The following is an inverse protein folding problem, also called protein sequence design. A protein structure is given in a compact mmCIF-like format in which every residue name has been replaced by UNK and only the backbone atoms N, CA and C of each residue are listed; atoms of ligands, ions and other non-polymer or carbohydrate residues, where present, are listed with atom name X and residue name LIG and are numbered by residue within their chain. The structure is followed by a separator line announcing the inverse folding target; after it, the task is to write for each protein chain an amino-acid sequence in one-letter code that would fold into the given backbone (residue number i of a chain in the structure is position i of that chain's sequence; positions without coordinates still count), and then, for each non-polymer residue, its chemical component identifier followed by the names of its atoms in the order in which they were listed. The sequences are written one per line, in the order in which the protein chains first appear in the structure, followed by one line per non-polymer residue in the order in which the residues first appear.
data_IF_907774975182
#
_entry.id   IF_907774975182
#
_cell.length_a   1.000
_cell.length_b   1.000
_cell.length_c   1.000
_cell.angle_alpha   90.00
_cell.angle_beta   90.00
_cell.angle_gamma   90.00
#
_symmetry.space_group_name_H-M   'P 1'
#
loop_
_entity.id
_entity.type
_entity.pdbx_description
1 polymer ?
#
# COMPACT_ATOMS: atom_id res chain seq x y z
N UNK A 1 -9.19 -76.34 -30.60
CA UNK A 1 -9.63 -76.48 -29.39
C UNK A 1 -10.00 -75.25 -28.50
N UNK A 2 -10.42 -74.29 -29.52
CA UNK A 2 -11.64 -73.72 -28.47
C UNK A 2 -11.93 -73.29 -27.30
N UNK A 3 -11.55 -72.30 -26.62
CA UNK A 3 -11.94 -71.67 -25.71
C UNK A 3 -12.20 -70.22 -25.84
N UNK A 4 -13.18 -70.03 -25.27
CA UNK A 4 -14.21 -68.96 -25.34
C UNK A 4 -13.85 -68.14 -24.17
N UNK A 5 -13.83 -66.54 -24.35
CA UNK A 5 -13.61 -65.65 -23.00
C UNK A 5 -14.64 -65.50 -22.53
N UNK A 6 -14.95 -65.30 -20.98
CA UNK A 6 -15.51 -64.99 -20.12
C UNK A 6 -16.33 -63.78 -20.36
N UNK A 7 -17.63 -63.43 -20.43
CA UNK A 7 -18.02 -62.30 -19.88
C UNK A 7 -17.94 -61.90 -18.73
N UNK A 8 -17.87 -60.96 -18.40
CA UNK A 8 -18.00 -60.16 -16.81
C UNK A 8 -19.50 -59.70 -16.17
N UNK A 9 -20.47 -60.12 -15.50
CA UNK A 9 -21.66 -59.68 -15.46
C UNK A 9 -21.75 -57.77 -14.90
N UNK A 10 -22.54 -57.26 -15.39
CA UNK A 10 -23.25 -56.39 -15.12
C UNK A 10 -24.04 -56.19 -13.96
N UNK A 11 -23.38 -55.60 -12.27
CA UNK A 11 -24.00 -55.51 -10.96
C UNK A 11 -24.11 -54.36 -10.89
N UNK A 12 -25.40 -53.51 -11.61
CA UNK A 12 -26.36 -52.59 -11.14
C UNK A 12 -26.28 -52.41 -9.92
N UNK A 13 -25.14 -51.56 -9.22
CA UNK A 13 -25.62 -50.60 -7.73
C UNK A 13 -25.52 -49.89 -7.84
N UNK A 14 -26.78 -48.29 -7.91
CA UNK A 14 -26.99 -47.11 -7.93
C UNK A 14 -26.05 -46.79 -6.60
N UNK A 15 -25.05 -45.79 -7.03
CA UNK A 15 -24.71 -45.00 -6.35
C UNK A 15 -25.82 -43.57 -6.09
N UNK A 16 -26.44 -43.78 -5.08
CA UNK A 16 -27.14 -42.64 -4.42
C UNK A 16 -26.43 -41.25 -4.44
N UNK A 17 -27.06 -40.47 -5.51
CA UNK A 17 -26.13 -39.11 -5.55
C UNK A 17 -27.22 -38.17 -4.86
N UNK A 18 -25.98 -38.06 -3.28
CA UNK A 18 -26.49 -37.05 -2.68
C UNK A 18 -26.08 -35.98 -2.90
N UNK A 19 -27.77 -35.05 -2.43
CA UNK A 19 -28.16 -33.83 -2.84
C UNK A 19 -27.07 -32.76 -2.95
N UNK A 20 -27.25 -31.94 -4.11
CA UNK A 20 -26.14 -30.96 -4.01
C UNK A 20 -26.82 -29.89 -3.24
N UNK A 21 -26.95 -29.49 -2.10
CA UNK A 21 -27.53 -28.44 -1.39
C UNK A 21 -27.40 -26.97 -2.36
N UNK A 22 -28.34 -26.60 -2.81
CA UNK A 22 -28.44 -25.23 -3.74
C UNK A 22 -27.80 -23.90 -2.50
N UNK A 23 -27.01 -23.48 -2.90
CA UNK A 23 -26.60 -22.23 -2.25
C UNK A 23 -27.21 -21.24 -2.44
N UNK A 24 -28.22 -20.73 -1.48
CA UNK A 24 -29.26 -19.56 -1.21
C UNK A 24 -28.03 -18.53 -0.73
N UNK A 25 -28.16 -17.41 -2.09
CA UNK A 25 -27.73 -16.06 -1.56
C UNK A 25 -28.82 -15.28 -1.16
N UNK A 26 -28.44 -15.04 0.21
CA UNK A 26 -29.21 -14.63 1.24
C UNK A 26 -28.76 -12.57 0.81
N UNK A 27 -30.13 -12.13 0.46
CA UNK A 27 -30.19 -11.30 0.21
C UNK A 27 -30.80 -10.28 1.36
N UNK A 28 -29.46 -9.86 2.59
CA UNK A 28 -30.13 -8.59 3.38
C UNK A 28 -28.85 -7.95 3.37
N UNK A 29 -28.84 -6.41 2.52
CA UNK A 29 -28.11 -5.35 2.72
C UNK A 29 -28.72 -4.05 3.95
N UNK A 30 -28.08 -4.28 4.63
CA UNK A 30 -28.44 -3.27 6.08
C UNK A 30 -28.54 -1.77 5.16
N UNK A 31 -29.75 -0.74 4.68
CA UNK A 31 -30.41 0.08 4.45
C UNK A 31 -29.43 1.17 5.23
N UNK A 32 -28.77 2.07 4.25
CA UNK A 32 -28.02 2.99 5.15
C UNK A 32 -29.32 4.35 6.05
N UNK A 33 -29.22 4.30 6.95
CA UNK A 33 -29.86 5.46 7.68
C UNK A 33 -29.23 6.71 7.24
N UNK A 34 -30.15 7.74 6.55
CA UNK A 34 -29.73 8.97 6.00
C UNK A 34 -29.38 10.38 7.99
N UNK A 35 -28.30 10.71 8.17
CA UNK A 35 -28.54 11.42 9.12
C UNK A 35 -29.25 12.59 9.11
N UNK A 36 -30.23 12.23 10.13
CA UNK A 36 -31.83 14.05 10.10
C UNK A 36 -30.92 14.90 10.47
N UNK A 37 -31.16 15.81 10.19
CA UNK A 37 -30.54 17.44 10.18
C UNK A 37 -30.44 17.89 11.87
N UNK A 38 -29.41 18.50 11.95
CA UNK A 38 -29.15 19.18 13.39
C UNK A 38 -29.64 20.86 12.90
N UNK A 39 -30.70 21.08 13.91
CA UNK A 39 -30.62 22.76 13.96
C UNK A 39 -29.70 23.68 14.00
N UNK A 40 -30.02 24.85 13.09
CA UNK A 40 -29.37 25.67 13.04
C UNK A 40 -29.41 26.95 14.48
N UNK A 41 -28.90 27.25 14.91
CA UNK A 41 -28.83 28.06 15.80
C UNK A 41 -27.90 29.73 15.09
N UNK A 42 -29.01 30.68 15.39
CA UNK A 42 -28.87 31.81 14.32
C UNK A 42 -27.85 32.58 15.98
N UNK A 43 -27.24 32.98 15.70
CA UNK A 43 -26.26 34.61 16.20
C UNK A 43 -26.46 35.51 16.10
N UNK A 44 -27.43 36.57 16.19
CA UNK A 44 -27.48 37.95 15.83
C UNK A 44 -29.10 38.08 16.77
N UNK A 45 -28.90 38.19 18.42
CA UNK A 45 -29.51 39.22 19.03
C UNK A 45 -28.90 40.35 19.64
N UNK A 46 -28.65 41.44 18.99
CA UNK A 46 -28.20 42.95 19.31
C UNK A 46 -28.98 43.37 20.54
N UNK A 47 -29.12 43.76 22.17
CA UNK A 47 -30.12 44.31 22.97
C UNK A 47 -28.95 45.66 22.76
N UNK A 48 -29.21 46.88 22.29
CA UNK A 48 -29.17 47.86 23.12
C UNK A 48 -29.37 48.87 24.27
N UNK A 49 -28.85 48.83 25.00
CA UNK A 49 -28.81 49.53 26.26
C UNK A 49 -29.46 51.25 26.20
N UNK A 50 -30.18 51.08 26.75
CA UNK A 50 -31.17 52.69 27.09
C UNK A 50 -30.43 53.73 28.27
N UNK A 51 -30.80 55.01 27.55
CA UNK A 51 -29.79 56.06 27.69
C UNK A 51 -31.29 56.30 28.92
N UNK A 52 -30.43 56.96 29.94
CA UNK A 52 -31.42 57.30 31.59
C UNK A 52 -30.91 59.05 31.58
N UNK A 53 -32.13 60.01 31.19
CA UNK A 53 -32.35 61.20 31.43
C UNK A 53 -32.33 60.98 32.83
N UNK A 54 -31.50 62.99 32.98
CA UNK A 54 -32.46 63.59 34.03
C UNK A 54 -32.33 63.32 35.58
N UNK A 55 -31.52 63.99 36.18
CA UNK A 55 -31.63 64.76 37.83
C UNK A 55 -30.65 66.22 37.72
N UNK A 56 -31.50 67.48 37.82
CA UNK A 56 -31.48 68.70 37.93
C UNK A 56 -30.77 68.60 39.80
N UNK A 57 -29.93 69.50 39.74
CA UNK A 57 -29.54 69.88 41.44
C UNK A 57 -28.59 70.32 41.33
N UNK A 58 -29.03 71.98 42.07
CA UNK A 58 -28.04 73.21 41.83
C UNK A 58 -27.13 73.46 43.46
N UNK A 59 -26.21 73.76 43.67
CA UNK A 59 -25.74 74.09 45.10
C UNK A 59 -24.49 74.84 45.02
N UNK A 60 -24.52 76.34 44.96
CA UNK A 60 -23.59 77.49 45.68
C UNK A 60 -21.87 77.45 45.48
N UNK A 61 -21.83 78.43 45.04
CA UNK A 61 -20.39 79.12 45.08
C UNK A 61 -19.61 79.01 46.60
N UNK A 62 -18.29 78.82 46.54
CA UNK A 62 -17.44 79.14 47.07
C UNK A 62 -16.18 79.39 46.60
N UNK A 63 -15.56 81.00 46.29
CA UNK A 63 -14.53 81.06 45.75
C UNK A 63 -13.52 80.88 46.68
N UNK A 64 -12.32 80.20 45.93
CA UNK A 64 -11.13 80.24 47.40
C UNK A 64 -9.72 80.36 46.19
N UNK A 65 -8.83 80.97 46.71
CA UNK A 65 -7.73 81.59 46.41
C UNK A 65 -6.68 81.41 45.48
N UNK A 66 -6.41 81.97 44.72
CA UNK A 66 -5.51 80.85 43.91
C UNK A 66 -4.09 81.51 44.64
N UNK A 67 -2.96 80.60 45.13
CA UNK A 67 -1.64 80.58 45.28
C UNK A 67 -0.36 81.08 43.99
N UNK A 68 0.40 81.77 44.61
CA UNK A 68 1.68 82.32 43.35
C UNK A 68 1.81 81.19 42.42
N UNK A 69 2.69 81.79 41.25
CA UNK A 69 2.89 80.68 40.67
C UNK A 69 4.50 80.48 40.76
N UNK A 70 5.30 80.26 41.66
CA UNK A 70 6.82 80.00 41.97
C UNK A 70 6.70 78.33 42.16
N UNK A 71 5.98 77.56 42.70
CA UNK A 71 5.93 76.41 42.96
C UNK A 71 5.65 75.11 42.15
N UNK A 72 4.65 75.69 41.34
CA UNK A 72 4.68 74.68 40.09
C UNK A 72 5.56 74.27 38.99
N UNK A 73 6.79 74.91 38.51
CA UNK A 73 7.56 74.77 37.74
C UNK A 73 8.46 73.42 38.09
N UNK A 74 8.93 73.64 39.14
CA UNK A 74 9.63 72.51 40.20
C UNK A 74 8.38 70.94 39.78
N UNK A 75 7.83 71.21 40.36
CA UNK A 75 6.88 69.52 40.06
C UNK A 75 6.52 69.01 38.78
N UNK A 76 6.19 70.27 37.77
CA UNK A 76 6.53 69.88 36.43
C UNK A 76 7.64 69.30 35.90
N UNK A 77 9.05 69.66 36.45
CA UNK A 77 10.12 69.27 35.87
C UNK A 77 10.40 67.84 36.57
N UNK A 78 9.69 67.76 37.50
CA UNK A 78 10.18 66.39 38.27
C UNK A 78 8.95 65.41 37.77
N UNK A 79 7.62 65.48 37.16
CA UNK A 79 7.03 64.79 36.47
C UNK A 79 7.29 64.61 35.44
N UNK A 80 7.86 65.73 34.02
CA UNK A 80 8.48 65.25 33.29
C UNK A 80 9.99 64.44 32.95
N UNK A 81 10.39 64.50 34.29
CA UNK A 81 12.03 63.69 34.51
C UNK A 81 11.59 62.30 34.61
N UNK A 82 10.57 61.93 35.73
CA UNK A 82 9.88 60.50 35.93
C UNK A 82 9.17 59.78 34.78
N UNK A 83 8.36 61.06 33.79
CA UNK A 83 7.57 60.46 32.71
C UNK A 83 8.87 59.96 31.80
N UNK A 84 9.85 60.80 31.55
CA UNK A 84 10.93 60.67 30.75
C UNK A 84 11.70 59.57 30.63
N UNK A 85 11.72 58.98 32.24
CA UNK A 85 12.61 57.91 32.92
C UNK A 85 11.47 56.61 32.41
N UNK A 86 10.22 56.78 32.43
CA UNK A 86 9.41 55.38 32.34
C UNK A 86 9.41 55.23 31.39
N UNK A 87 9.18 56.34 29.75
CA UNK A 87 8.85 56.32 28.85
C UNK A 87 10.42 55.50 28.30
N UNK A 88 11.57 56.12 28.49
CA UNK A 88 13.23 55.08 28.21
C UNK A 88 13.11 53.73 29.00
N UNK A 89 12.55 53.46 29.86
CA UNK A 89 12.26 52.17 30.39
C UNK A 89 11.57 50.96 30.12
N UNK A 90 10.37 51.87 29.09
CA UNK A 90 9.51 51.13 28.09
C UNK A 90 10.16 50.90 27.26
N UNK A 91 10.40 52.00 26.72
CA UNK A 91 11.59 51.63 24.89
C UNK A 91 12.21 50.91 25.13
N UNK A 92 13.38 50.62 26.45
CA UNK A 92 14.32 49.89 26.59
C UNK A 92 14.32 48.56 26.98
N UNK A 93 12.77 48.02 27.47
CA UNK A 93 12.01 46.98 27.85
C UNK A 93 11.37 46.24 26.63
N UNK A 94 10.92 47.23 25.59
CA UNK A 94 10.22 46.85 23.78
C UNK A 94 11.31 46.67 23.62
N UNK A 95 12.46 47.34 23.15
CA UNK A 95 13.75 47.11 22.32
C UNK A 95 14.62 45.63 23.05
N UNK A 96 14.36 45.42 24.37
CA UNK A 96 14.51 43.82 24.84
C UNK A 96 13.98 42.65 24.31
N UNK A 97 12.31 42.97 24.64
CA UNK A 97 11.73 41.96 23.96
C UNK A 97 11.52 41.77 23.02
N UNK A 98 12.03 43.10 21.45
CA UNK A 98 12.11 43.00 20.45
C UNK A 98 13.62 42.01 19.97
N UNK A 99 14.69 42.30 20.81
CA UNK A 99 15.84 41.55 20.42
C UNK A 99 15.78 39.93 20.67
N UNK A 100 14.80 39.45 22.04
CA UNK A 100 14.26 38.16 22.17
C UNK A 100 13.74 37.60 21.59
N UNK A 101 12.47 38.17 21.07
CA UNK A 101 11.22 37.61 20.24
C UNK A 101 11.42 37.66 18.91
N UNK A 102 12.37 38.52 18.35
CA UNK A 102 12.67 38.98 16.71
C UNK A 102 12.98 37.65 16.05
N UNK A 103 14.39 36.67 16.93
CA UNK A 103 14.23 35.23 16.09
C UNK A 103 13.37 34.57 16.18
N UNK A 104 12.08 34.51 16.70
CA UNK A 104 11.21 33.58 16.90
C UNK A 104 10.29 34.47 15.66
N UNK A 105 10.07 35.66 15.49
CA UNK A 105 9.08 36.12 14.49
C UNK A 105 9.87 36.11 13.40
N UNK A 106 11.19 36.46 13.17
CA UNK A 106 11.59 36.56 11.58
C UNK A 106 12.74 35.62 11.34
N UNK A 107 12.95 33.97 11.62
CA UNK A 107 14.05 33.12 11.86
C UNK A 107 14.49 33.47 10.41
N UNK A 108 16.03 33.06 10.13
CA UNK A 108 17.16 33.62 9.58
C UNK A 108 16.77 32.67 8.14
N UNK A 109 16.18 32.92 7.22
CA UNK A 109 16.34 31.96 6.28
C UNK A 109 16.92 32.35 4.98
N UNK A 110 17.67 31.23 3.59
CA UNK A 110 18.39 31.41 2.88
C UNK A 110 17.61 32.16 1.55
N UNK A 111 17.84 32.74 0.90
CA UNK A 111 16.89 32.80 -0.63
C UNK A 111 17.29 32.13 -1.84
N UNK A 112 16.32 31.95 -2.12
CA UNK A 112 15.96 30.84 -3.82
C UNK A 112 16.29 29.51 -3.80
N UNK A 113 16.94 28.74 -4.74
CA UNK A 113 16.52 26.90 -4.79
C UNK A 113 17.87 26.58 -3.97
N UNK A 114 18.93 27.46 -3.90
CA UNK A 114 20.06 26.92 -3.53
C UNK A 114 21.11 26.50 -4.66
N UNK A 115 22.25 25.60 -3.58
CA UNK A 115 23.45 25.16 -4.54
C UNK A 115 23.67 23.82 -4.35
N UNK A 116 24.42 23.11 -5.61
CA UNK A 116 25.16 21.41 -4.98
C UNK A 116 23.86 20.69 -4.94
N UNK A 117 24.18 19.31 -4.57
CA UNK A 117 23.51 18.47 -4.57
C UNK A 117 23.96 17.80 -3.08
N UNK A 118 22.82 17.70 -2.05
CA UNK A 118 23.16 17.06 -1.09
C UNK A 118 22.12 16.05 -1.09
N UNK A 119 22.65 15.13 -0.50
CA UNK A 119 21.32 13.96 -0.08
C UNK A 119 21.08 13.86 1.62
N UNK A 120 20.03 14.18 2.09
CA UNK A 120 19.32 13.97 3.48
C UNK A 120 18.66 12.88 3.72
N UNK A 121 18.38 12.39 4.91
CA UNK A 121 18.05 11.05 5.24
C UNK A 121 16.61 11.75 6.09
N UNK A 122 15.49 11.44 6.01
CA UNK A 122 14.55 11.73 6.88
C UNK A 122 14.50 10.49 7.71
N UNK A 123 14.17 10.37 9.12
CA UNK A 123 13.78 9.20 9.60
C UNK A 123 12.46 9.29 9.86
N UNK A 124 12.12 7.74 10.09
CA UNK A 124 10.48 7.42 10.01
C UNK A 124 10.24 7.87 11.75
N UNK A 125 8.71 8.76 11.33
CA UNK A 125 8.47 9.39 12.69
C UNK A 125 8.84 10.86 12.95
N UNK A 126 9.85 11.24 12.79
CA UNK A 126 10.61 12.58 12.71
C UNK A 126 9.38 13.67 12.33
N UNK A 127 9.43 14.53 13.79
CA UNK A 127 8.33 15.65 13.22
C UNK A 127 9.28 16.66 12.63
N UNK A 128 7.98 17.96 12.19
CA UNK A 128 8.83 19.33 11.39
C UNK A 128 10.44 19.96 12.12
N UNK A 129 10.18 19.46 13.83
CA UNK A 129 11.15 20.02 14.08
C UNK A 129 12.54 18.98 14.04
N UNK A 130 12.38 18.06 14.36
CA UNK A 130 13.71 17.15 13.92
C UNK A 130 13.99 16.93 12.27
N UNK A 131 13.02 17.05 11.39
CA UNK A 131 13.34 17.41 9.98
C UNK A 131 13.94 18.86 10.11
N UNK A 132 13.91 19.71 10.66
CA UNK A 132 14.45 20.81 10.18
C UNK A 132 15.87 20.88 10.52
N UNK A 133 15.92 20.46 11.83
CA UNK A 133 17.29 20.05 12.37
C UNK A 133 18.11 18.85 10.88
N UNK A 134 17.66 18.51 11.12
CA UNK A 134 18.31 17.57 10.13
C UNK A 134 18.71 18.51 9.00
N UNK A 135 17.78 19.44 8.68
CA UNK A 135 18.12 20.13 7.01
C UNK A 135 19.20 21.31 7.32
N UNK A 136 19.26 22.16 8.52
CA UNK A 136 20.39 22.69 9.24
C UNK A 136 21.60 22.27 9.01
N UNK A 137 21.43 21.18 10.02
CA UNK A 137 23.00 20.65 9.94
C UNK A 137 23.55 20.08 8.23
N UNK A 138 22.49 19.75 7.70
CA UNK A 138 22.84 19.12 6.45
C UNK A 138 23.49 20.72 5.77
N UNK A 139 22.83 21.91 5.92
CA UNK A 139 23.46 22.82 5.34
C UNK A 139 22.29 23.35 4.43
N UNK A 140 21.18 23.01 4.11
CA UNK A 140 19.88 22.76 3.17
C UNK A 140 19.46 24.50 3.69
N UNK A 141 19.06 24.74 4.90
CA UNK A 141 18.11 25.28 5.35
C UNK A 141 18.87 26.40 6.04
N UNK A 142 18.52 27.85 6.71
CA UNK A 142 19.23 28.27 7.38
C UNK A 142 19.10 28.45 8.74
N UNK A 143 17.86 28.16 9.26
CA UNK A 143 17.70 27.20 10.84
C UNK A 143 16.45 26.33 10.69
N UNK A 144 16.06 25.70 11.60
CA UNK A 144 14.89 24.58 11.84
C UNK A 144 13.52 25.72 11.82
N UNK A 145 13.92 26.52 12.84
CA UNK A 145 12.60 27.50 12.86
C UNK A 145 12.13 28.03 11.29
N UNK A 146 12.94 28.65 10.37
CA UNK A 146 12.12 29.02 9.15
C UNK A 146 11.61 27.63 8.22
N UNK A 147 11.93 26.38 8.68
CA UNK A 147 11.36 25.22 8.33
C UNK A 147 10.11 25.01 8.79
N UNK A 148 10.33 24.92 9.72
CA UNK A 148 8.55 24.62 10.98
C UNK A 148 7.93 25.67 10.48
N UNK A 149 7.88 26.97 10.40
CA UNK A 149 7.33 27.97 10.35
C UNK A 149 6.61 27.94 8.51
N UNK A 150 7.50 27.40 7.57
CA UNK A 150 7.17 27.36 6.32
C UNK A 150 6.23 25.69 6.19
N UNK A 151 6.24 25.19 6.89
CA UNK A 151 5.68 23.53 7.30
C UNK A 151 4.21 24.21 8.05
N UNK A 152 4.13 24.96 8.92
CA UNK A 152 3.03 25.75 9.52
C UNK A 152 2.20 26.44 8.58
N UNK A 153 2.65 27.37 8.17
CA UNK A 153 1.89 28.30 7.19
C UNK A 153 1.53 27.31 5.64
N UNK A 154 1.85 25.99 5.64
CA UNK A 154 0.95 25.27 4.00
C UNK A 154 0.58 24.31 5.05
N UNK A 155 0.32 24.10 6.61
CA UNK A 155 -0.20 23.01 7.18
C UNK A 155 -0.20 21.54 6.18
N UNK A 156 1.07 21.55 5.87
CA UNK A 156 1.59 20.17 5.10
C UNK A 156 2.41 18.96 5.99
N UNK A 157 2.71 19.01 7.54
CA UNK A 157 3.62 18.61 8.12
C UNK A 157 3.22 17.03 8.18
N UNK A 158 1.82 16.59 8.05
CA UNK A 158 1.35 15.05 7.83
C UNK A 158 1.72 14.46 6.29
N UNK A 159 2.07 15.54 5.07
CA UNK A 159 2.64 15.12 4.23
C UNK A 159 4.23 14.56 4.03
N UNK A 160 4.64 15.07 5.01
CA UNK A 160 6.20 15.17 4.84
C UNK A 160 6.54 12.93 5.09
N UNK A 161 7.34 12.77 4.30
CA UNK A 161 7.52 11.32 4.50
C UNK A 161 8.89 10.91 4.88
N UNK A 162 9.31 9.76 5.48
CA UNK A 162 10.43 9.22 5.66
C UNK A 162 11.59 8.62 4.36
N UNK A 163 12.30 8.98 4.00
CA UNK A 163 13.15 8.54 3.25
C UNK A 163 14.47 9.30 3.16
N UNK A 164 14.94 8.84 1.86
CA UNK A 164 16.16 9.99 1.13
C UNK A 164 15.34 10.52 0.16
N UNK A 165 16.67 11.97 0.26
CA UNK A 165 16.10 13.25 -0.50
C UNK A 165 17.35 13.91 -1.18
N UNK A 166 17.28 13.91 -2.28
CA UNK A 166 18.20 15.44 -2.60
C UNK A 166 17.81 16.23 -3.00
N UNK A 167 18.28 17.34 -2.02
CA UNK A 167 18.41 18.52 -1.88
C UNK A 167 19.35 19.27 -2.28
N UNK A 168 19.60 20.56 -1.77
CA UNK A 168 20.36 21.81 -2.26
C UNK A 168 20.70 22.22 -1.16
N UNK A 169 21.89 23.02 -1.01
CA UNK A 169 22.79 23.52 0.05
C UNK A 169 21.79 24.62 0.01
N UNK A 170 21.89 25.55 0.93
CA UNK A 170 20.99 27.32 0.95
C UNK A 170 19.98 27.29 0.06
N UNK A 171 19.11 26.66 0.74
CA UNK A 171 17.93 26.84 0.08
C UNK A 171 16.86 27.60 1.10
N UNK A 172 15.87 28.24 0.81
CA UNK A 172 14.68 29.00 0.94
C UNK A 172 14.09 28.03 1.56
N UNK A 173 13.66 27.59 2.91
CA UNK A 173 12.90 26.47 3.76
C UNK A 173 11.74 26.54 2.77
N UNK A 174 10.96 27.32 2.43
CA UNK A 174 9.71 27.16 1.28
C UNK A 174 10.48 26.07 -0.03
N UNK A 175 11.22 26.60 -0.59
CA UNK A 175 11.80 25.50 -1.46
C UNK A 175 12.40 23.91 -1.28
N UNK A 176 12.82 24.13 0.01
CA UNK A 176 13.31 22.47 0.28
C UNK A 176 12.39 22.25 0.70
N UNK A 177 10.81 22.65 1.58
CA UNK A 177 9.62 21.92 1.89
C UNK A 177 9.24 21.39 0.15
N UNK A 178 8.99 21.94 -0.96
CA UNK A 178 8.79 21.99 -1.89
C UNK A 178 9.48 20.51 -2.87
N UNK A 179 10.90 20.35 -2.39
CA UNK A 179 11.73 19.15 -3.04
C UNK A 179 10.93 18.17 -2.18
N UNK A 180 10.88 18.52 -0.95
CA UNK A 180 10.42 17.03 0.20
C UNK A 180 9.29 16.87 0.42
N UNK A 181 8.63 17.53 -0.39
CA UNK A 181 6.87 17.46 -1.04
C UNK A 181 6.77 16.30 -2.45
N UNK A 182 7.97 16.88 -3.21
CA UNK A 182 8.19 16.17 -4.43
C UNK A 182 8.70 14.80 -4.76
N UNK A 183 7.83 13.80 -5.00
CA UNK A 183 8.46 12.19 -6.03
C UNK A 183 9.61 12.72 -6.38
N UNK A 184 10.02 13.45 -7.34
CA UNK A 184 11.13 13.34 -8.27
C UNK A 184 12.74 13.59 -7.59
N UNK A 185 12.15 14.23 -5.84
CA UNK A 185 13.76 14.45 -5.02
C UNK A 185 13.87 13.73 -4.19
N UNK A 186 13.29 12.19 -4.34
CA UNK A 186 13.42 11.29 -3.50
C UNK A 186 14.83 9.99 -4.52
N UNK A 187 15.53 9.74 -3.27
CA UNK A 187 16.59 8.92 -3.98
C UNK A 187 16.03 7.28 -3.29
N UNK A 188 15.18 6.71 -4.68
CA UNK A 188 15.05 5.38 -4.70
C UNK A 188 14.85 5.23 -5.99
N UNK A 189 15.12 3.63 -5.78
CA UNK A 189 15.44 2.69 -7.12
C UNK A 189 14.27 1.83 -7.36
N UNK A 190 13.40 1.86 -8.21
CA UNK A 190 12.02 1.57 -8.56
C UNK A 190 12.42 0.23 -9.21
N UNK A 191 11.91 -0.77 -8.35
CA UNK A 191 11.66 -2.26 -9.00
C UNK A 191 10.82 -2.91 -9.41
N UNK A 192 9.83 -2.97 -10.18
CA UNK A 192 9.00 -3.52 -10.65
C UNK A 192 8.91 -4.87 -10.79
N UNK A 193 7.81 -5.93 -9.94
CA UNK A 193 7.95 -7.34 -9.55
C UNK A 193 6.28 -7.76 -10.53
N UNK A 194 6.49 -8.14 -11.59
CA UNK A 194 5.24 -8.92 -12.29
C UNK A 194 4.42 -9.67 -11.48
N UNK A 195 3.00 -9.96 -11.75
CA UNK A 195 2.57 -10.99 -11.69
C UNK A 195 3.53 -12.63 -12.08
N UNK A 196 2.79 -13.49 -11.71
CA UNK A 196 3.16 -14.65 -11.75
C UNK A 196 4.78 -15.35 -11.75
N UNK A 197 5.79 -14.31 -11.37
CA UNK A 197 7.11 -14.66 -11.32
C UNK A 197 7.55 -15.35 -10.15
N UNK A 198 7.93 -16.77 -10.57
CA UNK A 198 8.77 -17.28 -9.51
C UNK A 198 9.86 -16.59 -8.49
N UNK A 199 9.93 -17.21 -6.94
CA UNK A 199 10.92 -16.24 -6.19
C UNK A 199 12.15 -16.09 -6.71
N UNK A 200 12.55 -17.17 -7.57
CA UNK A 200 13.66 -17.07 -7.86
C UNK A 200 14.15 -16.12 -9.27
N UNK A 201 13.12 -15.78 -9.80
CA UNK A 201 13.21 -14.92 -10.50
C UNK A 201 12.79 -13.28 -9.92
N UNK A 202 12.02 -13.62 -9.21
CA UNK A 202 11.55 -12.31 -8.17
C UNK A 202 13.10 -11.61 -7.44
N UNK A 203 13.70 -12.78 -6.83
CA UNK A 203 15.09 -12.50 -6.60
C UNK A 203 15.98 -11.81 -7.35
N UNK A 204 16.33 -12.56 -8.51
CA UNK A 204 17.40 -12.10 -9.72
C UNK A 204 17.17 -10.60 -10.16
N UNK A 205 15.44 -10.29 -10.15
CA UNK A 205 15.41 -9.26 -10.37
C UNK A 205 15.46 -7.97 -9.45
N UNK A 206 15.57 -8.17 -8.39
CA UNK A 206 15.83 -7.16 -7.27
C UNK A 206 17.06 -7.09 -7.30
N UNK A 207 17.87 -8.20 -7.29
CA UNK A 207 19.11 -7.98 -7.03
C UNK A 207 19.78 -7.05 -8.64
N UNK A 208 19.31 -7.41 -9.74
CA UNK A 208 19.87 -7.03 -10.92
C UNK A 208 18.94 -5.22 -10.96
N UNK A 209 18.02 -4.43 -10.46
CA UNK A 209 17.39 -3.40 -10.58
C UNK A 209 18.19 -2.93 -9.37
N UNK A 210 18.03 -3.24 -8.18
CA UNK A 210 17.82 -2.50 -7.04
C UNK A 210 19.68 -2.59 -6.39
N UNK A 211 20.38 -3.37 -6.95
CA UNK A 211 22.17 -3.59 -6.75
C UNK A 211 22.42 -4.12 -5.64
N UNK A 212 21.51 -5.18 -5.39
CA UNK A 212 21.79 -6.14 -4.09
C UNK A 212 22.51 -6.86 -4.22
N UNK A 213 23.00 -7.90 -3.76
CA UNK A 213 23.78 -9.45 -3.89
C UNK A 213 23.18 -10.25 -3.89
N UNK A 214 22.46 -10.78 -5.16
CA UNK A 214 21.50 -12.11 -5.22
C UNK A 214 21.93 -13.31 -4.51
N UNK A 215 23.21 -13.26 -4.02
CA UNK A 215 23.82 -14.38 -2.67
C UNK A 215 23.05 -13.88 -1.44
N UNK A 216 22.89 -12.54 -0.80
CA UNK A 216 22.30 -11.77 0.32
C UNK A 216 20.67 -11.92 0.08
N UNK A 217 20.17 -11.74 -0.99
CA UNK A 217 18.75 -12.29 -0.82
C UNK A 217 17.92 -14.07 -1.14
N UNK A 218 19.04 -14.92 -1.56
CA UNK A 218 18.82 -16.04 -1.32
C UNK A 218 19.13 -16.71 0.20
N UNK A 219 19.78 -15.97 0.96
CA UNK A 219 19.97 -16.24 2.14
C UNK A 219 19.40 -15.42 2.95
N UNK A 220 18.74 -14.77 2.90
CA UNK A 220 17.86 -14.11 4.14
C UNK A 220 16.99 -15.19 4.90
N UNK A 221 17.46 -15.70 6.59
CA UNK A 221 16.25 -15.95 7.08
C UNK A 221 14.79 -15.74 6.88
N UNK A 222 14.23 -16.42 6.54
CA UNK A 222 12.75 -16.03 6.45
C UNK A 222 12.29 -15.94 7.83
N UNK A 223 12.26 -16.03 9.33
CA UNK A 223 11.86 -16.01 9.72
C UNK A 223 11.78 -13.93 10.36
N UNK A 224 12.76 -13.54 9.61
CA UNK A 224 12.92 -11.66 9.40
C UNK A 224 12.04 -11.46 8.92
N UNK A 225 11.77 -11.82 7.65
CA UNK A 225 10.98 -11.49 6.54
C UNK A 225 8.75 -10.93 7.03
N UNK A 226 8.92 -11.82 8.09
CA UNK A 226 7.52 -11.54 8.40
C UNK A 226 6.24 -12.68 7.60
N UNK A 227 6.45 -13.89 7.35
CA UNK A 227 5.88 -14.62 6.75
C UNK A 227 5.10 -15.47 7.49
N UNK A 228 3.48 -15.06 7.04
CA UNK A 228 2.33 -15.63 7.81
C UNK A 228 2.64 -17.79 8.06
N UNK A 229 2.27 -17.78 9.08
CA UNK A 229 2.65 -19.11 9.81
C UNK A 229 2.45 -20.35 9.13
N UNK A 230 1.77 -19.93 8.18
CA UNK A 230 0.90 -21.13 7.03
C UNK A 230 1.86 -20.89 5.86
N UNK A 231 2.71 -20.37 5.48
CA UNK A 231 3.89 -20.11 4.68
C UNK A 231 4.97 -21.28 4.48
N UNK A 232 5.07 -22.10 3.87
CA UNK A 232 6.10 -22.85 3.81
C UNK A 232 7.44 -21.98 3.66
N UNK A 233 7.29 -20.81 2.79
CA UNK A 233 8.77 -20.11 2.29
C UNK A 233 8.27 -19.35 1.50
N UNK A 234 8.64 -18.65 0.40
CA UNK A 234 8.67 -17.34 0.05
C UNK A 234 7.92 -17.48 -1.16
N UNK A 235 7.69 -18.82 -2.29
CA UNK A 235 7.01 -18.27 -2.98
C UNK A 235 5.48 -18.79 -2.72
N UNK A 236 4.76 -18.03 -3.64
CA UNK A 236 3.92 -17.14 -3.49
C UNK A 236 3.31 -15.96 -2.68
N UNK A 237 4.29 -15.48 -1.89
CA UNK A 237 4.00 -14.85 -0.47
C UNK A 237 5.52 -13.32 -1.31
N UNK A 238 5.91 -13.35 -2.31
CA UNK A 238 6.65 -12.11 -2.39
C UNK A 238 5.59 -11.59 -3.92
N UNK A 239 4.62 -10.29 -3.21
CA UNK A 239 3.75 -10.14 -3.77
C UNK A 239 4.12 -9.14 -4.97
N UNK A 240 3.99 -9.35 -6.14
CA UNK A 240 4.00 -8.10 -7.40
C UNK A 240 3.49 -6.94 -6.91
N UNK A 241 4.42 -6.09 -7.45
CA UNK A 241 4.11 -4.40 -7.32
C UNK A 241 5.35 -4.19 -7.69
N UNK A 242 5.39 -2.62 -7.91
CA UNK A 242 6.41 -1.45 -7.77
C UNK A 242 6.75 -1.31 -6.26
N UNK A 243 8.13 -1.32 -6.21
CA UNK A 243 8.94 -1.11 -4.48
C UNK A 243 10.03 0.04 -4.97
N UNK A 244 10.01 0.91 -4.05
CA UNK A 244 10.67 1.83 -4.02
C UNK A 244 12.09 1.46 -2.62
N UNK A 245 13.26 0.65 -3.70
CA UNK A 245 14.42 0.55 -2.29
C UNK A 245 14.92 1.59 -2.52
N UNK A 246 15.34 1.89 -1.05
CA UNK A 246 16.60 3.22 -0.75
C UNK A 246 17.78 2.89 -0.51
N UNK A 247 18.55 3.79 -0.16
CA UNK A 247 19.94 3.84 0.07
C UNK A 247 19.70 2.97 1.27
N UNK A 248 20.89 1.70 1.30
CA UNK A 248 20.65 1.27 2.76
C UNK A 248 20.27 0.33 3.38
N UNK A 249 18.82 -0.24 2.36
CA UNK A 249 18.20 -1.12 2.47
C UNK A 249 18.66 -2.42 2.34
N UNK A 250 18.45 -3.36 3.26
CA UNK A 250 19.02 -4.90 3.40
C UNK A 250 18.15 -5.71 2.27
N UNK A 251 18.35 -6.89 2.23
CA UNK A 251 17.50 -8.00 1.44
C UNK A 251 16.85 -8.37 2.24
N UNK A 252 16.77 -8.04 3.78
CA UNK A 252 15.46 -8.21 4.69
C UNK A 252 14.84 -7.52 4.47
N UNK A 253 15.09 -6.17 4.19
CA UNK A 253 14.01 -4.80 4.16
C UNK A 253 13.29 -5.03 3.25
N UNK A 254 14.08 -5.49 1.83
CA UNK A 254 12.67 -5.74 0.61
C UNK A 254 12.10 -6.15 0.75
N UNK A 255 12.51 -7.95 0.69
CA UNK A 255 11.50 -9.02 0.95
C UNK A 255 10.66 -9.06 2.25
N UNK A 256 11.16 -8.17 3.64
CA UNK A 256 10.06 -8.07 4.34
C UNK A 256 8.89 -7.17 3.38
N UNK A 257 9.12 -5.85 2.99
CA UNK A 257 8.22 -5.21 2.54
C UNK A 257 7.14 -5.75 1.54
N UNK A 258 7.62 -6.90 0.47
CA UNK A 258 6.92 -7.88 -0.08
C UNK A 258 6.33 -8.94 0.23
N UNK A 259 6.80 -9.54 1.13
CA UNK A 259 5.56 -10.02 2.19
C UNK A 259 4.37 -9.40 3.04
N UNK A 260 4.96 -8.25 3.45
CA UNK A 260 3.82 -6.78 4.20
C UNK A 260 2.82 -6.83 2.73
N UNK A 261 3.26 -6.44 1.63
CA UNK A 261 2.33 -6.28 0.79
C UNK A 261 1.68 -7.36 0.77
N UNK A 262 1.71 -8.94 0.45
CA UNK A 262 1.41 -9.69 0.30
C UNK A 262 0.32 -9.87 1.66
N UNK A 263 0.12 -9.31 2.39
CA UNK A 263 -0.47 -9.28 3.77
C UNK A 263 -1.74 -8.57 3.82
N UNK A 264 -1.20 -7.06 3.22
CA UNK A 264 -1.95 -6.44 2.82
C UNK A 264 -3.18 -6.83 1.85
N UNK A 265 -2.87 -7.28 0.22
CA UNK A 265 -3.22 -8.07 -0.43
C UNK A 265 -4.38 -8.99 -0.07
N UNK A 266 -3.35 -10.30 0.93
CA UNK A 266 -4.53 -11.11 1.80
C UNK A 266 -5.66 -10.72 2.58
N UNK A 267 -5.32 -9.86 3.44
CA UNK A 267 -6.28 -8.88 3.74
C UNK A 267 -7.53 -8.14 3.09
N UNK A 268 -7.14 -7.70 2.51
CA UNK A 268 -8.36 -7.16 1.27
C UNK A 268 -9.07 -8.14 0.25
N UNK A 269 -8.75 -9.40 0.19
CA UNK A 269 -9.33 -10.51 -0.66
C UNK A 269 -10.04 -10.83 0.45
N UNK A 270 -9.78 -10.95 2.12
CA UNK A 270 -10.43 -11.40 3.05
C UNK A 270 -9.65 -13.19 2.68
N UNK A 271 -8.47 -13.53 2.68
CA UNK A 271 -8.11 -14.47 1.95
C UNK A 271 -7.94 -15.72 3.10
N UNK A 272 -8.50 -15.63 4.25
CA UNK A 272 -8.54 -16.60 5.26
C UNK A 272 -10.04 -17.17 4.95
N UNK A 273 -10.88 -15.96 5.39
CA UNK A 273 -12.71 -16.70 5.38
C UNK A 273 -13.00 -17.03 4.37
N UNK A 274 -12.26 -16.36 2.86
CA UNK A 274 -12.43 -16.89 1.34
C UNK A 274 -12.12 -18.34 1.34
N UNK A 275 -11.10 -18.61 1.68
CA UNK A 275 -10.23 -19.87 1.85
C UNK A 275 -11.25 -20.82 2.51
N UNK A 276 -11.52 -20.71 3.72
CA UNK A 276 -12.65 -21.49 4.25
C UNK A 276 -14.06 -21.70 3.58
N UNK A 277 -14.40 -20.78 2.89
CA UNK A 277 -16.04 -20.69 1.91
C UNK A 277 -15.72 -21.60 1.64
N UNK A 278 -14.32 -22.29 0.34
CA UNK A 278 -14.03 -22.89 -0.58
C UNK A 278 -13.83 -24.24 0.05
N UNK A 279 -13.61 -24.36 1.46
CA UNK A 279 -12.92 -25.61 2.03
C UNK A 279 -11.71 -25.57 1.68
N UNK A 280 -10.74 -24.46 1.97
CA UNK A 280 -9.44 -25.30 1.72
C UNK A 280 -8.73 -24.25 2.87
N UNK A 281 -7.68 -24.30 2.80
CA UNK A 281 -6.83 -23.91 4.16
C UNK A 281 -6.09 -22.24 3.22
N UNK A 282 -5.44 -21.34 3.60
CA UNK A 282 -5.37 -20.20 3.05
C UNK A 282 -3.85 -20.54 2.50
N UNK A 283 -3.25 -21.37 2.64
CA UNK A 283 -1.98 -21.69 1.89
C UNK A 283 -2.79 -22.64 0.71
N UNK A 284 -3.00 -23.08 0.42
CA UNK A 284 -4.18 -23.98 -0.71
C UNK A 284 -4.67 -23.13 -1.73
N UNK A 285 -5.52 -21.98 -0.89
CA UNK A 285 -6.14 -21.11 -1.42
C UNK A 285 -4.74 -20.15 -2.14
N UNK A 286 -3.57 -19.46 -1.33
CA UNK A 286 -2.76 -19.12 -2.85
C UNK A 286 -2.29 -20.29 -3.32
N UNK A 287 -1.90 -21.60 -3.35
CA UNK A 287 -1.57 -22.38 -4.35
C UNK A 287 -2.12 -22.30 -5.22
N UNK A 288 -3.98 -22.32 -4.96
CA UNK A 288 -4.77 -22.27 -6.31
C UNK A 288 -4.83 -21.43 -7.20
N UNK A 289 -4.42 -20.34 -6.39
CA UNK A 289 -4.60 -18.76 -7.19
C UNK A 289 -2.76 -18.83 -8.04
N UNK A 290 -1.58 -19.46 -7.80
CA UNK A 290 -0.73 -19.30 -8.10
C UNK A 290 -1.03 -19.89 -9.63
N UNK A 291 -1.50 -21.61 -9.64
CA UNK A 291 -1.79 -21.97 -10.55
C UNK A 291 -2.99 -21.41 -11.85
N UNK A 292 -4.18 -20.86 -11.42
CA UNK A 292 -4.80 -19.75 -11.98
C UNK A 292 -3.66 -18.66 -12.76
N UNK A 293 -2.73 -17.89 -11.64
CA UNK A 293 -2.04 -16.62 -11.96
C UNK A 293 -1.03 -17.52 -13.49
N UNK A 294 -0.50 -18.77 -13.28
CA UNK A 294 0.23 -19.56 -14.43
C UNK A 294 -0.48 -19.92 -15.43
N UNK A 295 -1.73 -20.06 -15.85
CA UNK A 295 -2.37 -20.67 -16.48
C UNK A 295 -3.51 -19.57 -17.55
N UNK A 296 -3.77 -18.93 -16.75
CA UNK A 296 -4.71 -17.77 -17.32
C UNK A 296 -4.17 -16.68 -17.96
N UNK A 297 -4.85 -16.75 -19.52
CA UNK A 297 -4.66 -15.61 -20.23
C UNK A 297 -5.33 -14.25 -20.37
N UNK A 298 -6.21 -14.42 -19.66
CA UNK A 298 -6.73 -13.01 -19.45
C UNK A 298 -7.28 -12.87 -17.82
N UNK A 299 -7.46 -11.93 -17.30
CA UNK A 299 -8.38 -11.86 -15.56
C UNK A 299 -9.54 -12.87 -15.85
N UNK A 300 -10.56 -12.77 -17.27
CA UNK A 300 -11.98 -12.99 -17.22
C UNK A 300 -11.94 -14.47 -17.52
N UNK A 301 -10.56 -15.09 -17.70
CA UNK A 301 -10.84 -16.52 -17.71
C UNK A 301 -10.23 -16.90 -16.25
N UNK A 302 -9.49 -16.32 -15.30
CA UNK A 302 -9.40 -16.97 -14.00
C UNK A 302 -10.49 -17.56 -13.04
N UNK A 303 -11.87 -16.75 -12.66
CA UNK A 303 -12.87 -17.84 -12.39
C UNK A 303 -12.84 -18.76 -12.75
N UNK A 304 -12.90 -18.96 -13.91
CA UNK A 304 -13.43 -20.21 -14.96
C UNK A 304 -12.48 -21.48 -14.75
N UNK A 305 -11.00 -20.61 -14.87
CA UNK A 305 -9.72 -21.85 -14.29
C UNK A 305 -9.90 -22.53 -13.04
N UNK A 306 -10.08 -21.39 -12.01
CA UNK A 306 -10.37 -22.19 -10.45
C UNK A 306 -11.48 -22.66 -10.75
N UNK A 307 -12.70 -22.51 -11.21
CA UNK A 307 -13.72 -23.95 -11.52
C UNK A 307 -13.51 -25.07 -11.88
N UNK A 308 -12.41 -24.97 -12.82
CA UNK A 308 -11.87 -26.69 -13.45
C UNK A 308 -11.08 -27.07 -12.00
N UNK A 309 -10.06 -26.72 -11.80
CA UNK A 309 -9.48 -26.53 -10.95
C UNK A 309 -10.44 -27.72 -9.33
N UNK A 310 -11.35 -26.72 -9.11
CA UNK A 310 -12.36 -27.39 -8.05
C UNK A 310 -13.26 -28.46 -8.48
N UNK A 311 -13.42 -28.57 -9.92
CA UNK A 311 -14.65 -29.33 -10.27
C UNK A 311 -13.48 -30.52 -9.99
N UNK A 312 -12.24 -30.85 -10.95
CA UNK A 312 -11.73 -32.21 -10.59
C UNK A 312 -10.80 -32.16 -9.13
N UNK A 313 -10.22 -31.27 -8.53
CA UNK A 313 -10.46 -31.59 -6.83
C UNK A 313 -11.66 -32.26 -6.51
N UNK A 314 -12.80 -32.06 -6.47
CA UNK A 314 -13.93 -32.66 -6.16
C UNK A 314 -14.02 -34.04 -6.36
N UNK A 315 -13.77 -34.42 -7.95
CA UNK A 315 -14.04 -35.60 -8.74
C UNK A 315 -12.75 -36.20 -8.17
N UNK A 316 -11.73 -35.89 -7.05
CA UNK A 316 -10.57 -36.49 -7.15
C UNK A 316 -9.45 -37.17 -8.51
N UNK A 317 -9.41 -36.40 -9.41
CA UNK A 317 -8.68 -36.70 -10.30
C UNK A 317 -7.60 -35.65 -10.51
N UNK A 318 -6.58 -36.17 -11.13
CA UNK A 318 -5.21 -35.58 -11.21
C UNK A 318 -5.35 -33.91 -11.58
N UNK A 319 -4.97 -33.05 -11.80
CA UNK A 319 -5.26 -31.71 -12.46
C UNK A 319 -4.30 -31.75 -13.58
N UNK A 320 -3.62 -32.38 -14.21
CA UNK A 320 -3.07 -32.30 -15.64
C UNK A 320 -2.23 -30.63 -15.57
N UNK A 321 -1.49 -29.74 -14.93
CA UNK A 321 -1.37 -28.63 -14.73
C UNK A 321 0.03 -28.70 -15.40
N UNK A 322 0.51 -28.30 -16.42
CA UNK A 322 1.60 -27.96 -17.15
C UNK A 322 2.61 -27.27 -16.66
N UNK A 323 2.01 -25.91 -16.16
CA UNK A 323 3.03 -25.34 -15.57
C UNK A 323 3.60 -26.17 -13.99
N UNK A 324 3.16 -26.59 -13.22
CA UNK A 324 3.37 -27.61 -12.10
C UNK A 324 4.69 -28.51 -12.50
N UNK A 325 4.64 -29.18 -14.03
CA UNK A 325 5.79 -29.54 -14.34
C UNK A 325 6.81 -28.99 -14.64
N UNK A 326 6.16 -27.96 -15.60
CA UNK A 326 7.93 -26.78 -15.27
C UNK A 326 7.99 -26.18 -14.43
N UNK A 327 7.42 -25.94 -12.80
CA UNK A 327 7.90 -25.50 -12.28
C UNK A 327 9.18 -26.21 -11.64
N UNK A 328 8.40 -27.60 -11.43
CA UNK A 328 9.04 -28.88 -10.88
C UNK A 328 10.93 -28.85 -11.48
N UNK A 329 10.55 -29.01 -12.67
CA UNK A 329 11.97 -28.85 -13.56
C UNK A 329 12.42 -27.49 -13.24
N UNK A 330 12.24 -26.72 -12.70
CA UNK A 330 12.68 -24.96 -12.80
C UNK A 330 12.75 -24.14 -14.45
N UNK A 331 12.09 -24.40 -15.14
CA UNK A 331 11.53 -24.62 -16.39
C UNK A 331 10.79 -22.96 -16.92
N UNK A 332 10.80 -22.41 -17.93
CA UNK A 332 10.04 -21.48 -18.40
C UNK A 332 9.77 -21.89 -20.56
N UNK A 333 9.12 -22.54 -20.84
CA UNK A 333 8.48 -23.05 -22.05
C UNK A 333 6.77 -23.38 -21.85
N UNK A 334 6.48 -22.78 -23.12
CA UNK A 334 5.46 -23.57 -23.96
C UNK A 334 5.08 -24.13 -24.16
N UNK A 335 5.85 -25.60 -24.35
CA UNK A 335 6.01 -26.98 -24.89
C UNK A 335 6.36 -27.82 -23.64
N UNK A 336 5.22 -28.52 -23.16
CA UNK A 336 5.05 -29.73 -22.32
C UNK A 336 5.39 -31.05 -22.73
N UNK A 337 6.38 -31.93 -23.08
CA UNK A 337 6.09 -33.55 -23.97
C UNK A 337 5.67 -33.98 -22.64
N UNK A 338 5.16 -35.45 -23.54
CA UNK A 338 5.03 -36.51 -22.69
C UNK A 338 5.98 -37.11 -21.44
N UNK A 339 7.29 -36.73 -22.35
CA UNK A 339 8.76 -36.90 -21.06
C UNK A 339 8.30 -36.24 -19.80
N UNK A 340 8.26 -34.60 -19.88
CA UNK A 340 7.81 -34.07 -18.65
C UNK A 340 6.78 -34.12 -17.58
N UNK A 341 5.71 -34.57 -18.18
CA UNK A 341 4.61 -35.23 -17.42
C UNK A 341 5.26 -36.80 -16.96
N UNK A 342 5.66 -37.09 -16.80
CA UNK A 342 6.50 -38.38 -16.04
C UNK A 342 7.37 -37.62 -15.19
N UNK A 343 7.83 -36.74 -14.63
CA UNK A 343 8.72 -36.18 -14.00
C UNK A 343 8.57 -36.56 -12.01
N UNK A 344 9.29 -37.26 -11.55
CA UNK A 344 9.28 -37.72 -10.68
C UNK A 344 9.48 -36.17 -9.41
N UNK A 345 8.01 -35.63 -9.14
CA UNK A 345 8.21 -34.32 -8.06
C UNK A 345 6.86 -34.66 -7.36
N UNK A 346 6.59 -33.91 -6.46
CA UNK A 346 5.49 -34.09 -5.15
C UNK A 346 4.66 -32.55 -6.49
N UNK A 347 5.22 -31.89 -6.89
CA UNK A 347 4.58 -30.78 -7.84
C UNK A 347 3.95 -31.23 -9.22
N UNK A 348 4.50 -32.17 -9.67
CA UNK A 348 3.43 -33.11 -10.94
C UNK A 348 2.48 -33.42 -10.48
N UNK A 349 1.39 -32.57 -11.05
CA UNK A 349 -0.35 -32.37 -11.04
C UNK A 349 -0.73 -33.84 -12.01
N UNK A 350 -0.02 -34.60 -12.77
CA UNK A 350 -0.20 -35.46 -13.60
C UNK A 350 -0.24 -36.71 -12.92
N UNK A 351 0.73 -37.05 -12.04
CA UNK A 351 1.42 -38.04 -10.89
C UNK A 351 0.45 -38.29 -10.03
N UNK A 352 -0.02 -37.01 -9.45
CA UNK A 352 -0.23 -36.75 -8.00
C UNK A 352 -1.83 -36.27 -8.00
N UNK A 353 -2.36 -36.48 -7.33
CA UNK A 353 -4.02 -35.79 -7.03
C UNK A 353 -3.89 -35.05 -6.08
N UNK A 354 -5.02 -33.87 -6.06
CA UNK A 354 -5.13 -33.01 -5.54
C UNK A 354 -4.28 -31.66 -5.73
N UNK A 355 -3.92 -30.91 -4.74
CA UNK A 355 -2.91 -29.58 -5.03
C UNK A 355 -1.38 -29.79 -4.67
N UNK A 356 -0.16 -29.16 -5.49
CA UNK A 356 0.71 -29.31 -5.21
C UNK A 356 0.76 -28.85 -3.96
N UNK A 357 2.66 -29.49 -2.91
CA UNK A 357 2.86 -28.65 -1.64
C UNK A 357 2.56 -27.42 -1.56
N UNK A 358 2.92 -26.43 -2.53
CA UNK A 358 2.93 -25.21 -2.15
C UNK A 358 2.61 -24.47 -3.71
N UNK A 359 2.66 -22.99 -3.74
CA UNK A 359 2.55 -22.13 -4.67
C UNK A 359 3.61 -22.61 -5.44
N UNK A 360 3.43 -22.50 -7.21
CA UNK A 360 4.46 -22.57 -8.03
C UNK A 360 5.29 -20.69 -8.94
N UNK A 361 4.52 -19.68 -8.25
CA UNK A 361 4.92 -18.78 -8.49
C UNK A 361 4.12 -17.26 -7.75
N UNK A 362 4.21 -16.52 -7.73
CA UNK A 362 3.88 -15.20 -6.88
C UNK A 362 2.70 -14.66 -7.78
N UNK A 363 1.47 -14.77 -6.91
CA UNK A 363 -0.08 -14.42 -7.63
C UNK A 363 -0.18 -13.32 -7.27
N UNK A 364 -1.01 -12.35 -8.70
CA UNK A 364 -1.92 -11.27 -8.09
C UNK A 364 -2.91 -11.02 -7.45
N UNK A 365 -3.30 -9.85 -7.06
CA UNK A 365 -4.53 -9.78 -6.17
C UNK A 365 -5.87 -10.43 -7.00
N UNK A 366 -6.17 -10.15 -8.60
CA UNK A 366 -7.36 -10.79 -9.30
C UNK A 366 -6.67 -12.52 -8.83
N UNK A 367 -6.22 -13.39 -9.56
CA UNK A 367 -5.77 -14.67 -9.22
C UNK A 367 -6.20 -15.13 -7.52
N UNK A 368 -5.83 -14.37 -6.80
CA UNK A 368 -5.76 -14.82 -5.61
C UNK A 368 -7.84 -14.68 -4.93
N UNK A 369 -8.26 -13.58 -5.58
CA UNK A 369 -10.11 -13.19 -5.37
C UNK A 369 -10.79 -14.41 -6.56
N UNK A 370 -9.89 -15.04 -7.67
CA UNK A 370 -10.57 -16.04 -8.87
C UNK A 370 -10.56 -17.55 -7.86
N UNK A 371 -9.39 -18.08 -7.00
CA UNK A 371 -9.15 -18.57 -6.45
C UNK A 371 -10.18 -18.98 -4.84
N UNK A 372 -10.96 -17.83 -4.41
CA UNK A 372 -11.50 -17.93 -3.54
C UNK A 372 -13.29 -17.83 -3.94
N UNK A 373 -13.50 -17.19 -5.61
CA UNK A 373 -14.86 -17.35 -6.03
C UNK A 373 -14.63 -17.31 -7.55
N UNK A 374 -14.78 -18.63 -7.42
CA UNK A 374 -14.90 -19.60 -8.79
C UNK A 374 -15.96 -19.64 -9.31
N UNK A 375 -15.73 -19.06 -10.51
CA UNK A 375 -17.20 -19.23 -11.46
C UNK A 375 -18.05 -20.38 -11.55
N UNK A 376 -19.45 -20.12 -11.64
CA UNK A 376 -20.39 -21.11 -11.40
C UNK A 376 -20.79 -22.05 -12.67
N UNK A 377 -20.03 -23.08 -12.83
CA UNK A 377 -20.14 -24.08 -14.59
C UNK A 377 -19.64 -25.39 -13.80
N UNK A 378 -19.62 -26.24 -15.08
CA UNK A 378 -19.18 -27.72 -15.02
C UNK A 378 -18.07 -27.90 -15.42
N UNK A 379 -17.47 -26.89 -15.83
CA UNK A 379 -16.24 -27.28 -17.07
C UNK A 379 -15.18 -28.06 -16.18
N UNK A 380 -14.34 -28.86 -16.93
CA UNK A 380 -13.39 -30.16 -16.23
C UNK A 380 -12.39 -29.63 -17.27
N UNK A 381 -12.21 -29.35 -18.45
CA UNK A 381 -10.69 -29.26 -19.35
C UNK A 381 -11.24 -27.59 -19.71
N UNK A 382 -9.67 -27.09 -19.66
CA UNK A 382 -9.43 -25.51 -21.03
C UNK A 382 -8.16 -25.75 -21.59
N UNK A 383 -8.70 -25.19 -22.53
CA UNK A 383 -6.95 -24.97 -23.42
C UNK A 383 -7.24 -23.25 -24.03
N UNK A 384 -5.79 -23.17 -23.60
CA UNK A 384 -6.09 -21.74 -24.67
C UNK A 384 -5.75 -22.48 -25.95
N UNK A 385 -6.63 -22.18 -26.80
CA UNK A 385 -6.58 -22.20 -28.27
C UNK A 385 -5.42 -21.40 -28.94
N UNK A 386 -5.53 -20.39 -28.41
CA UNK A 386 -4.75 -19.30 -29.60
C UNK A 386 -4.21 -18.24 -28.41
N UNK A 387 -2.64 -18.59 -27.91
CA UNK A 387 -1.83 -17.93 -26.70
C UNK A 387 -1.62 -16.82 -27.29
N UNK A 388 -1.58 -16.48 -28.44
CA UNK A 388 -1.40 -14.89 -29.28
C UNK A 388 -2.22 -13.97 -29.14
N UNK A 389 -3.50 -14.44 -29.24
CA UNK A 389 -4.82 -13.92 -29.11
C UNK A 389 -5.20 -13.59 -27.67
N UNK A 390 -4.64 -14.16 -27.15
CA UNK A 390 -5.33 -14.90 -25.42
C UNK A 390 -6.27 -15.81 -25.76
N UNK A 391 -6.68 -16.94 -26.88
CA UNK A 391 -8.13 -16.85 -26.04
C UNK A 391 -7.91 -18.69 -25.35
N UNK A 392 -8.66 -18.90 -24.40
CA UNK A 392 -9.06 -20.04 -23.56
C UNK A 392 -10.33 -20.22 -23.47
N UNK A 393 -10.78 -21.39 -24.09
CA UNK A 393 -12.12 -22.28 -24.19
C UNK A 393 -11.93 -23.15 -23.10
N UNK A 394 -13.07 -23.20 -22.73
CA UNK A 394 -13.95 -23.99 -21.39
C UNK A 394 -14.64 -25.66 -21.84
N UNK A 395 -14.36 -26.62 -21.22
CA UNK A 395 -15.45 -27.44 -21.65
C UNK A 395 -15.42 -28.57 -20.53
N UNK A 396 -16.82 -29.24 -20.84
CA UNK A 396 -16.81 -30.47 -19.52
C UNK A 396 -17.22 -32.08 -20.64
N UNK A 397 -17.02 -31.78 -21.99
CA UNK A 397 -16.69 -32.69 -22.70
C UNK A 397 -15.44 -33.03 -23.72
N UNK A 398 -15.17 -34.23 -23.23
CA UNK A 398 -13.65 -35.26 -23.46
C UNK A 398 -13.48 -34.42 -25.54
N UNK A 399 -14.71 -34.62 -26.26
CA UNK A 399 -14.25 -34.80 -27.47
C UNK A 399 -14.09 -33.00 -27.86
N UNK A 400 -14.80 -32.11 -27.34
CA UNK A 400 -14.89 -31.12 -27.27
C UNK A 400 -12.67 -30.68 -26.85
N UNK A 401 -12.64 -30.99 -26.16
CA UNK A 401 -10.66 -30.64 -25.08
C UNK A 401 -10.29 -31.23 -26.19
N UNK A 402 -10.15 -32.52 -27.00
CA UNK A 402 -9.03 -33.10 -27.73
C UNK A 402 -9.42 -32.20 -29.17
N UNK A 403 -10.90 -31.75 -29.51
CA UNK A 403 -10.88 -30.66 -30.74
C UNK A 403 -10.11 -29.34 -30.54
N UNK A 404 -9.95 -28.63 -28.98
CA UNK A 404 -9.42 -27.69 -28.92
C UNK A 404 -7.78 -27.67 -28.77
N UNK A 405 -7.34 -28.94 -28.42
CA UNK A 405 -5.92 -28.85 -28.55
C UNK A 405 -5.30 -29.26 -29.92
N UNK A 406 -6.72 -29.60 -31.14
CA UNK A 406 -6.26 -29.71 -32.34
C UNK A 406 -5.85 -28.49 -32.92
N UNK A 407 -6.57 -27.93 -32.62
CA UNK A 407 -6.81 -26.23 -33.05
C UNK A 407 -5.82 -25.15 -32.20
N UNK A 408 -5.48 -25.90 -30.94
CA UNK A 408 -3.99 -25.06 -30.58
C UNK A 408 -2.35 -25.52 -31.01
N UNK A 409 -2.81 -26.80 -31.53
CA UNK A 409 -1.43 -27.19 -31.96
C UNK A 409 -1.53 -26.70 -33.30
N UNK A 410 -2.99 -26.58 -34.42
CA UNK A 410 -2.91 -25.79 -35.43
C UNK A 410 -2.05 -24.41 -35.82
N UNK A 411 -2.38 -23.76 -34.52
CA UNK A 411 -2.50 -22.45 -34.18
C UNK A 411 -0.59 -22.07 -33.95
N UNK A 412 -0.25 -23.09 -33.13
CA UNK A 412 1.23 -23.12 -32.73
C UNK A 412 2.07 -23.34 -34.31
N UNK A 413 1.60 -23.69 -34.77
CA UNK A 413 2.60 -24.33 -36.17
C UNK A 413 1.85 -23.06 -37.13
N UNK A 414 0.99 -22.15 -37.47
CA UNK A 414 0.90 -21.39 -37.86
C UNK A 414 1.82 -20.18 -37.55
N UNK A 415 1.98 -19.91 -36.61
CA UNK A 415 3.08 -18.22 -35.96
C UNK A 415 4.48 -19.17 -36.08
#
# INVERSE_FOLDING_TARGET
MSGTPNEPREDEQGCDVGDVIPFQAGDDLPEEAEPQGGEQADPNELSDPKDPKDAQGGGDAEADVIPPPAARKQAVRKVALVSAGLIAALVALGVGAFAVLNPYLSPEDFEGPGNGAVTVRIAPGSSAGAIGSTLEEAGVVASTQSFIRATQDRGVADRLRPGHYRLRKGMAASAALDLLLSPASRVVRRVTIPEGLRTSEVLSRVAGQAGLPLKDLQNVDKALVGLPKYAPGLEGFLFPATYEIEPGDTAVDVLAAMVERFGVAARKVRLAEGAERVRLTPLEAVTVASLIQAEGGTDEDYPKISRVIYNRLAKGTPLEIDSTVLYAQNRRTLRVTEKDTKVDSPYNTYRHKGLPPGPIANPGEKALMAALHPAKGDWYWFVTTDPARRITKFTNKESEFVRYREELNKNLRAN
#
